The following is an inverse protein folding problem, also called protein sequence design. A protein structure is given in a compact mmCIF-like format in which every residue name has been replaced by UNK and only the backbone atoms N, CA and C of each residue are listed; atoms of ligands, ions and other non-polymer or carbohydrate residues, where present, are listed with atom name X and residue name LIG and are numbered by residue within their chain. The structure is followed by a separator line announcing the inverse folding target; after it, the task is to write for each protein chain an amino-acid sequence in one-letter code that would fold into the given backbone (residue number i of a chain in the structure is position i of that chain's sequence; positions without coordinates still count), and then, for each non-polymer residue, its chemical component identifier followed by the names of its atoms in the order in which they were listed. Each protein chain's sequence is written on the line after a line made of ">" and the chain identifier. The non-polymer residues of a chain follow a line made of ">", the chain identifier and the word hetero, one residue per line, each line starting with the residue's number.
data_IF_092728859197
#
_entry.id   IF_092728859197
#
_cell.length_a   1.000
_cell.length_b   1.000
_cell.length_c   1.000
_cell.angle_alpha   90.00
_cell.angle_beta   90.00
_cell.angle_gamma   90.00
#
_symmetry.space_group_name_H-M   'P 1'
#
loop_
_entity.id
_entity.type
_entity.pdbx_description
1 polymer ?
#
# COMPACT_ATOMS: atom_id res chain seq x y z
N UNK A 1 39.56 -35.82 23.30
CA UNK A 1 41.27 -35.92 22.29
C UNK A 1 40.73 -34.71 21.51
N UNK A 2 41.51 -33.20 21.66
CA UNK A 2 41.96 -32.19 20.96
C UNK A 2 43.05 -32.52 19.55
N UNK A 3 42.57 -31.97 18.48
CA UNK A 3 43.24 -30.48 18.26
C UNK A 3 42.54 -29.29 17.72
N UNK A 4 42.37 -28.18 17.62
CA UNK A 4 43.22 -27.26 18.19
C UNK A 4 43.88 -27.06 16.71
N UNK A 5 43.50 -25.73 15.92
CA UNK A 5 44.23 -25.10 14.80
C UNK A 5 43.78 -24.06 14.78
N UNK A 6 43.25 -22.70 15.72
CA UNK A 6 44.52 -21.31 15.50
C UNK A 6 45.15 -20.94 14.02
N UNK A 7 44.46 -20.57 13.51
CA UNK A 7 45.08 -19.03 12.49
C UNK A 7 44.77 -17.74 12.90
N UNK A 8 46.01 -17.30 13.49
CA UNK A 8 46.38 -15.98 13.68
C UNK A 8 46.32 -15.17 12.40
N UNK A 9 46.24 -14.47 11.81
CA UNK A 9 46.58 -13.24 11.23
C UNK A 9 46.78 -11.98 11.56
N UNK A 10 47.43 -11.49 12.42
CA UNK A 10 47.35 -10.06 12.88
C UNK A 10 47.63 -9.04 11.73
N UNK A 11 47.15 -8.12 11.62
CA UNK A 11 47.09 -7.01 10.83
C UNK A 11 47.38 -5.72 11.99
N UNK A 12 48.78 -5.70 12.34
CA UNK A 12 48.61 -4.47 12.88
C UNK A 12 49.24 -3.35 12.49
N UNK A 13 49.20 -2.12 12.49
CA UNK A 13 49.79 -0.76 12.26
C UNK A 13 48.97 -0.23 11.15
N UNK A 14 48.11 0.95 11.33
CA UNK A 14 48.41 2.29 11.42
C UNK A 14 47.92 3.24 12.30
N UNK A 15 48.72 4.12 13.36
CA UNK A 15 48.28 5.51 14.02
C UNK A 15 48.03 6.72 13.35
N UNK A 16 46.94 7.12 13.34
CA UNK A 16 46.75 8.34 13.04
C UNK A 16 45.80 8.70 14.12
N UNK A 17 46.16 9.39 15.15
CA UNK A 17 45.56 10.14 15.96
C UNK A 17 45.13 11.91 15.39
N UNK A 18 43.58 12.05 14.87
CA UNK A 18 43.38 13.30 14.72
C UNK A 18 42.46 13.57 15.16
N UNK A 19 42.54 14.08 16.37
CA UNK A 19 41.71 14.68 17.08
C UNK A 19 41.54 16.44 16.24
N UNK A 20 40.26 16.36 15.69
CA UNK A 20 40.30 17.74 15.43
C UNK A 20 38.44 17.63 15.64
N UNK A 21 37.84 18.49 17.01
CA UNK A 21 36.65 19.08 17.20
C UNK A 21 36.61 19.90 16.36
N UNK A 22 35.49 19.40 15.20
CA UNK A 22 34.63 20.23 14.59
C UNK A 22 33.26 20.50 15.39
N UNK A 23 33.18 21.29 16.20
CA UNK A 23 31.94 21.72 16.45
C UNK A 23 31.20 22.40 15.24
N UNK A 24 30.47 22.15 14.02
CA UNK A 24 29.56 22.58 13.53
C UNK A 24 28.08 22.89 14.53
N UNK A 25 28.07 23.79 15.00
CA UNK A 25 27.51 24.73 15.84
C UNK A 25 26.16 24.41 14.47
N UNK A 26 24.69 23.79 14.47
CA UNK A 26 23.70 24.14 13.59
C UNK A 26 22.83 25.65 13.65
N UNK A 27 24.04 26.18 12.67
CA UNK A 27 23.45 27.80 12.49
C UNK A 27 21.93 27.45 12.66
N UNK A 28 21.53 27.95 13.01
CA UNK A 28 19.60 28.07 12.69
C UNK A 28 19.54 28.67 11.92
N UNK A 29 18.60 27.88 10.94
CA UNK A 29 18.70 28.71 9.55
C UNK A 29 17.30 30.06 9.59
N UNK A 30 17.95 30.89 10.01
CA UNK A 30 16.51 31.98 10.22
C UNK A 30 15.71 32.26 8.75
N UNK A 31 14.60 32.19 8.96
CA UNK A 31 14.20 32.16 7.33
C UNK A 31 14.53 33.84 6.70
N UNK A 32 14.69 33.63 5.85
CA UNK A 32 15.43 34.75 5.12
C UNK A 32 13.97 35.56 4.63
N UNK A 33 13.54 36.48 5.05
CA UNK A 33 12.73 37.42 4.79
C UNK A 33 13.06 37.97 3.27
N UNK A 34 12.64 37.48 2.33
CA UNK A 34 12.74 38.01 0.94
C UNK A 34 12.13 38.91 0.44
N UNK A 35 12.22 40.21 0.35
CA UNK A 35 11.17 41.17 -0.14
C UNK A 35 11.26 41.67 -1.57
N UNK A 36 9.90 41.82 -2.19
CA UNK A 36 9.79 41.89 -3.49
C UNK A 36 9.88 43.71 -3.90
N UNK A 37 10.77 43.98 -4.50
CA UNK A 37 10.92 45.49 -4.78
C UNK A 37 10.63 45.91 -6.27
N UNK A 38 9.49 46.38 -6.95
CA UNK A 38 9.06 46.04 -8.16
C UNK A 38 9.76 44.68 -9.12
N UNK A 39 10.31 44.61 -9.33
CA UNK A 39 10.94 43.10 -10.50
C UNK A 39 12.22 42.28 -9.88
N UNK A 40 12.68 43.12 -8.88
CA UNK A 40 13.86 42.34 -8.26
C UNK A 40 13.34 41.93 -6.84
N UNK A 41 14.65 41.16 -6.35
CA UNK A 41 14.64 40.56 -4.91
C UNK A 41 15.35 40.56 -3.86
N UNK A 42 15.26 41.57 -2.63
CA UNK A 42 16.19 41.83 -1.98
C UNK A 42 15.83 41.02 -0.04
N UNK A 43 17.28 40.64 0.28
CA UNK A 43 16.97 40.37 1.55
C UNK A 43 16.71 41.61 2.73
N UNK A 44 16.65 42.70 2.34
CA UNK A 44 16.23 44.00 2.97
C UNK A 44 15.10 44.60 3.10
N UNK A 45 14.32 45.55 3.26
CA UNK A 45 12.78 46.09 3.07
C UNK A 45 13.30 46.93 2.19
N UNK A 46 12.38 47.27 1.07
CA UNK A 46 12.86 48.38 0.30
C UNK A 46 12.23 49.79 0.64
N UNK A 47 13.69 50.73 -0.05
CA UNK A 47 14.05 51.66 0.59
C UNK A 47 12.84 53.10 0.24
N UNK A 48 11.56 52.37 -0.53
CA UNK A 48 10.56 53.38 -0.46
C UNK A 48 8.86 52.51 0.28
N UNK A 49 8.86 51.54 1.04
CA UNK A 49 8.28 51.27 1.92
C UNK A 49 6.85 50.18 0.62
N UNK A 50 7.14 50.56 -0.58
CA UNK A 50 6.12 49.94 -1.40
C UNK A 50 6.88 48.46 -1.88
N UNK A 51 7.73 47.59 -0.78
CA UNK A 51 7.73 46.23 -1.03
C UNK A 51 6.63 45.33 -0.18
N UNK A 52 6.66 44.59 -1.19
CA UNK A 52 5.41 43.50 -0.90
C UNK A 52 6.65 42.27 -0.33
N UNK A 53 6.28 42.06 1.05
CA UNK A 53 6.96 40.80 1.46
C UNK A 53 6.63 39.67 1.14
N UNK A 54 7.07 38.69 0.80
CA UNK A 54 7.12 37.33 0.18
C UNK A 54 7.46 36.52 1.19
N UNK A 55 6.66 36.31 2.01
CA UNK A 55 6.64 35.02 3.19
C UNK A 55 6.85 34.26 2.45
N UNK A 56 7.74 33.08 2.45
CA UNK A 56 7.81 32.02 1.96
C UNK A 56 6.23 31.52 2.22
N UNK A 57 5.80 31.04 0.95
CA UNK A 57 4.21 30.27 1.19
C UNK A 57 4.43 29.18 2.39
N UNK A 58 4.09 28.80 3.54
CA UNK A 58 3.95 27.76 3.80
C UNK A 58 4.28 26.73 2.88
N UNK A 59 5.17 25.83 2.25
CA UNK A 59 4.59 24.67 2.04
C UNK A 59 3.70 23.93 2.59
N UNK A 60 2.48 23.34 1.59
CA UNK A 60 1.30 23.21 2.19
C UNK A 60 1.45 22.68 3.87
N UNK A 61 0.91 22.97 4.74
CA UNK A 61 1.09 22.80 6.19
C UNK A 61 0.59 21.44 6.12
N UNK A 62 0.86 20.14 6.50
CA UNK A 62 0.80 19.47 7.04
C UNK A 62 -0.35 19.16 7.64
N UNK A 63 -0.70 20.07 8.51
CA UNK A 63 -1.53 20.36 9.83
C UNK A 63 -3.00 20.50 9.63
N UNK A 64 -3.49 19.91 8.33
CA UNK A 64 -5.01 19.91 8.14
C UNK A 64 -5.61 18.29 8.26
N UNK A 65 -4.38 17.55 8.00
CA UNK A 65 -4.42 15.97 8.07
C UNK A 65 -4.12 15.95 9.39
N UNK A 66 -5.54 14.84 10.33
CA UNK A 66 -4.90 14.58 11.14
C UNK A 66 -3.21 13.74 11.11
N UNK A 67 -2.16 13.88 12.24
CA UNK A 67 -1.00 13.25 12.32
C UNK A 67 -1.42 11.30 11.73
N UNK A 68 -0.41 11.36 11.04
CA UNK A 68 -0.16 9.90 10.28
C UNK A 68 -0.18 8.97 11.72
N UNK A 69 -0.32 7.67 11.52
CA UNK A 69 0.57 6.95 12.72
C UNK A 69 1.59 6.78 12.44
N UNK A 70 2.36 6.41 13.17
CA UNK A 70 3.77 6.33 13.08
C UNK A 70 3.78 5.15 12.64
N UNK A 71 2.93 3.87 12.91
CA UNK A 71 2.94 1.96 12.02
C UNK A 71 3.15 2.73 10.73
N UNK A 72 1.98 3.56 10.17
CA UNK A 72 1.84 3.34 8.59
C UNK A 72 3.33 4.81 7.92
N UNK A 73 3.59 5.36 8.42
CA UNK A 73 4.80 6.41 8.07
C UNK A 73 6.08 4.88 8.38
N UNK A 74 6.18 4.01 9.37
CA UNK A 74 7.39 3.44 9.25
C UNK A 74 6.89 2.26 7.85
N UNK A 75 5.48 1.71 7.68
CA UNK A 75 5.75 1.14 6.72
C UNK A 75 5.92 1.63 4.98
N UNK A 76 5.42 3.48 5.07
CA UNK A 76 5.42 3.53 4.22
C UNK A 76 6.82 3.73 3.78
N UNK A 77 7.80 4.21 4.65
CA UNK A 77 9.30 4.40 4.34
C UNK A 77 10.38 2.98 4.13
N UNK A 78 9.72 1.83 4.70
CA UNK A 78 10.10 0.59 4.15
C UNK A 78 10.07 0.76 2.94
N UNK A 79 8.48 0.75 2.56
CA UNK A 79 7.97 0.69 1.17
C UNK A 79 8.81 1.41 0.04
N UNK A 80 9.37 2.63 0.21
CA UNK A 80 9.75 3.55 -0.32
C UNK A 80 11.06 3.00 -0.52
N UNK A 81 12.31 2.35 0.42
CA UNK A 81 13.07 1.62 0.16
C UNK A 81 13.11 0.55 -0.69
N UNK A 82 11.84 -0.46 -0.60
CA UNK A 82 12.14 -1.33 -1.37
C UNK A 82 11.79 -0.91 -3.12
N UNK A 83 11.16 0.17 -3.36
CA UNK A 83 11.08 0.34 -4.99
C UNK A 83 12.49 1.04 -4.97
N UNK A 84 13.38 1.65 -3.87
CA UNK A 84 14.62 1.97 -4.81
C UNK A 84 15.64 0.55 -5.09
N UNK A 85 15.21 -0.64 -4.35
CA UNK A 85 15.45 -2.20 -4.64
C UNK A 85 15.40 -2.79 -5.84
N UNK A 86 13.91 -1.94 -6.13
CA UNK A 86 13.13 -2.21 -7.16
C UNK A 86 13.91 -1.61 -8.54
N UNK A 87 13.99 -0.61 -8.51
CA UNK A 87 14.41 0.53 -9.68
C UNK A 87 16.01 -0.44 -9.65
N UNK A 88 16.52 -0.62 -8.95
CA UNK A 88 18.22 -1.16 -8.77
C UNK A 88 18.04 -2.39 -9.70
N UNK A 89 17.01 -2.91 -9.93
CA UNK A 89 17.23 -4.27 -10.58
C UNK A 89 16.70 -5.48 -9.56
N UNK A 90 16.57 -5.38 -8.48
CA UNK A 90 15.62 -6.40 -7.36
C UNK A 90 14.92 -7.20 -8.24
N UNK A 91 15.04 -8.74 -7.97
CA UNK A 91 13.70 -9.10 -8.56
C UNK A 91 12.53 -9.34 -7.13
N UNK A 92 11.54 -9.70 -7.72
CA UNK A 92 10.64 -10.19 -6.23
C UNK A 92 10.96 -11.00 -5.61
N UNK A 93 11.11 -12.30 -5.73
CA UNK A 93 11.46 -13.57 -5.57
C UNK A 93 12.46 -13.19 -4.41
N UNK A 94 13.71 -12.68 -4.93
CA UNK A 94 14.85 -12.46 -4.12
C UNK A 94 14.36 -11.70 -2.90
N UNK A 95 13.89 -10.73 -3.08
CA UNK A 95 13.07 -9.92 -1.54
C UNK A 95 12.05 -10.60 -0.85
N UNK A 96 11.65 -11.75 -1.23
CA UNK A 96 10.55 -12.23 -0.67
C UNK A 96 11.50 -13.03 -0.22
N UNK A 97 12.46 -13.61 -0.53
CA UNK A 97 13.75 -14.77 0.69
C UNK A 97 14.43 -14.03 1.48
N UNK A 98 14.32 -12.84 1.22
CA UNK A 98 15.29 -11.94 2.29
C UNK A 98 14.31 -11.54 3.14
N UNK A 99 13.01 -11.67 2.99
CA UNK A 99 11.90 -10.90 4.10
C UNK A 99 12.12 -12.01 5.27
N UNK A 100 12.32 -10.94 6.48
CA UNK A 100 12.45 -12.30 7.77
C UNK A 100 10.87 -12.38 8.37
N UNK A 101 10.05 -11.03 8.09
CA UNK A 101 8.52 -10.63 8.85
C UNK A 101 7.66 -10.75 7.34
N UNK A 102 6.53 -11.18 7.88
CA UNK A 102 5.11 -11.31 7.12
C UNK A 102 4.83 -9.94 6.58
N UNK A 103 5.34 -8.94 7.53
CA UNK A 103 4.69 -7.54 7.52
C UNK A 103 5.63 -7.11 6.18
N UNK A 104 6.73 -7.52 5.92
CA UNK A 104 8.01 -6.93 5.13
C UNK A 104 7.80 -7.77 3.82
N UNK A 105 6.76 -9.11 3.67
CA UNK A 105 6.38 -9.71 2.47
C UNK A 105 5.50 -9.23 1.72
N UNK A 106 4.33 -8.76 2.61
CA UNK A 106 3.41 -7.94 2.17
C UNK A 106 3.87 -6.58 1.50
N UNK A 107 4.48 -6.06 2.01
CA UNK A 107 5.40 -4.90 1.58
C UNK A 107 6.13 -4.72 0.52
N UNK A 108 6.70 -5.56 0.40
CA UNK A 108 7.23 -6.58 -0.85
C UNK A 108 6.36 -6.81 -2.08
N UNK A 109 5.42 -7.46 -1.61
CA UNK A 109 4.63 -7.91 -2.69
C UNK A 109 3.32 -7.08 -3.24
N UNK A 110 2.87 -6.02 -2.58
CA UNK A 110 2.43 -4.77 -2.54
C UNK A 110 3.06 -4.14 -3.27
N UNK A 111 4.51 -3.37 -3.33
CA UNK A 111 5.53 -2.68 -3.98
C UNK A 111 5.49 -2.81 -5.55
N UNK A 112 5.40 -4.50 -5.51
CA UNK A 112 5.94 -5.27 -6.68
C UNK A 112 4.51 -5.31 -7.33
N UNK A 113 3.25 -5.04 -7.31
CA UNK A 113 2.15 -4.92 -7.99
C UNK A 113 1.71 -3.23 -8.17
N UNK A 114 2.27 -2.53 -7.45
CA UNK A 114 2.09 -1.16 -7.68
C UNK A 114 3.02 -0.44 -8.78
N UNK A 115 2.53 0.15 -9.48
CA UNK A 115 3.22 1.19 -10.89
C UNK A 115 3.47 2.15 -9.84
N UNK A 116 4.19 2.99 -10.33
CA UNK A 116 4.30 4.52 -9.73
C UNK A 116 5.66 4.79 -9.27
N UNK A 117 6.11 5.87 -8.90
CA UNK A 117 7.20 6.93 -8.10
C UNK A 117 7.72 6.03 -6.74
N UNK A 118 8.64 6.48 -6.32
CA UNK A 118 8.70 5.91 -5.31
C UNK A 118 7.53 6.26 -3.81
N UNK A 119 7.68 8.04 -4.14
CA UNK A 119 6.60 8.63 -3.32
C UNK A 119 5.29 8.78 -2.90
N UNK A 120 4.98 8.31 -4.14
CA UNK A 120 3.22 7.57 -4.73
C UNK A 120 3.40 6.45 -3.87
N UNK A 121 3.76 5.41 -4.54
CA UNK A 121 3.75 4.21 -3.42
C UNK A 121 3.43 4.10 -2.14
N UNK A 122 4.74 4.95 -1.80
CA UNK A 122 4.38 5.91 -0.03
C UNK A 122 3.30 6.13 0.33
N UNK A 123 2.60 7.20 -0.22
CA UNK A 123 2.05 7.66 0.19
C UNK A 123 0.41 7.14 0.03
N UNK A 124 0.42 5.54 -0.86
CA UNK A 124 -0.40 4.67 -1.13
C UNK A 124 -0.39 3.84 0.16
N UNK A 125 0.53 3.52 0.24
CA UNK A 125 1.09 2.01 1.63
C UNK A 125 0.70 3.10 2.60
N UNK A 126 0.95 3.84 3.06
CA UNK A 126 0.44 4.99 4.18
C UNK A 126 -1.39 5.36 4.43
N UNK A 127 -1.81 5.05 2.80
CA UNK A 127 -3.55 5.40 3.51
C UNK A 127 -3.98 4.04 3.51
N UNK A 128 -3.57 3.32 2.87
CA UNK A 128 -3.93 1.47 2.61
C UNK A 128 -3.96 1.53 4.15
N UNK A 129 -2.59 1.52 4.87
CA UNK A 129 -2.26 1.33 6.68
C UNK A 129 -3.50 1.82 7.17
N UNK A 130 -3.90 3.00 6.77
CA UNK A 130 -4.73 4.38 7.76
C UNK A 130 -6.15 3.39 7.73
N UNK A 131 -6.63 3.26 6.37
CA UNK A 131 -7.95 2.70 6.22
C UNK A 131 -7.54 0.96 6.96
N UNK A 132 -6.87 0.65 6.82
CA UNK A 132 -6.64 -1.41 7.20
C UNK A 132 -7.11 -0.47 9.14
N UNK A 133 -6.22 0.32 9.48
CA UNK A 133 -6.39 1.04 10.68
C UNK A 133 -7.83 1.16 11.40
N UNK A 134 -8.90 2.05 10.35
CA UNK A 134 -9.65 2.64 10.68
C UNK A 134 -11.03 1.29 10.37
N UNK A 135 -10.61 0.58 9.90
CA UNK A 135 -11.67 -0.20 9.53
C UNK A 135 -11.22 -1.43 10.93
N UNK A 136 -10.32 -1.82 11.24
CA UNK A 136 -10.06 -2.54 12.40
C UNK A 136 -10.68 -1.87 13.68
N UNK A 137 -10.82 -0.46 13.70
CA UNK A 137 -11.20 0.38 14.98
C UNK A 137 -13.05 -0.05 14.72
N UNK A 138 -13.82 0.12 13.70
CA UNK A 138 -14.91 0.18 13.41
C UNK A 138 -15.14 -1.76 13.53
N UNK A 139 -14.76 -2.40 12.88
CA UNK A 139 -15.23 -3.81 12.83
C UNK A 139 -14.91 -4.61 14.12
N UNK A 140 -13.33 -4.00 14.56
CA UNK A 140 -12.69 -5.24 15.37
C UNK A 140 -11.64 -6.08 14.84
N UNK A 141 -10.54 -6.74 15.35
CA UNK A 141 -9.69 -7.53 15.14
C UNK A 141 -10.14 -8.40 13.51
N UNK A 142 -11.31 -9.15 14.01
CA UNK A 142 -11.73 -10.17 13.10
C UNK A 142 -11.62 -9.97 11.90
N UNK A 143 -11.73 -8.91 11.27
CA UNK A 143 -11.86 -8.44 9.83
C UNK A 143 -10.30 -8.62 9.08
N UNK A 144 -9.24 -8.10 9.61
CA UNK A 144 -8.06 -8.93 8.97
C UNK A 144 -7.08 -9.93 8.86
N UNK A 145 -7.86 -10.50 9.56
CA UNK A 145 -7.35 -12.35 9.48
C UNK A 145 -7.96 -12.72 7.99
N UNK A 146 -9.41 -12.81 8.10
CA UNK A 146 -9.97 -13.29 6.97
C UNK A 146 -9.77 -12.99 5.94
N UNK A 147 -9.09 -11.48 5.47
CA UNK A 147 -8.11 -11.20 4.20
C UNK A 147 -6.78 -11.52 3.95
N UNK A 148 -6.19 -11.77 5.38
CA UNK A 148 -4.81 -12.32 5.15
C UNK A 148 -5.06 -14.05 5.15
N UNK A 149 -5.93 -14.66 5.25
CA UNK A 149 -6.39 -16.11 5.03
C UNK A 149 -6.31 -16.16 3.43
N UNK A 150 -7.14 -15.35 3.17
CA UNK A 150 -7.71 -15.65 2.09
C UNK A 150 -6.32 -15.21 0.83
N UNK A 151 -5.69 -14.14 0.80
CA UNK A 151 -4.42 -13.85 -0.11
C UNK A 151 -3.87 -15.05 0.19
N UNK A 152 -3.27 -16.16 1.22
CA UNK A 152 -2.48 -16.74 1.44
C UNK A 152 -3.19 -18.18 1.06
N UNK A 153 -4.72 -18.43 1.12
CA UNK A 153 -5.14 -19.15 0.13
C UNK A 153 -5.16 -19.06 -1.43
N UNK A 154 -5.04 -18.04 -2.11
CA UNK A 154 -5.38 -17.45 -3.71
C UNK A 154 -3.03 -18.08 -3.74
N UNK A 155 -2.41 -18.05 -2.85
CA UNK A 155 -0.99 -17.98 -3.20
C UNK A 155 -0.75 -19.55 -3.21
N UNK A 156 -1.27 -20.23 -2.08
CA UNK A 156 -1.24 -21.61 -2.53
C UNK A 156 -2.06 -22.36 -3.63
N UNK A 157 -3.02 -21.91 -4.06
CA UNK A 157 -3.48 -21.85 -5.54
C UNK A 157 -2.72 -21.89 -6.94
N UNK A 158 -1.67 -20.78 -6.46
CA UNK A 158 -0.88 -20.61 -7.58
C UNK A 158 0.33 -20.97 -8.15
N UNK A 159 0.66 -21.90 -6.57
CA UNK A 159 1.84 -22.59 -6.67
C UNK A 159 1.76 -24.09 -6.90
N UNK A 160 0.40 -24.51 -6.80
CA UNK A 160 -0.03 -25.79 -6.82
C UNK A 160 -0.64 -25.99 -8.26
N UNK A 161 -0.26 -26.11 -9.28
CA UNK A 161 -0.82 -26.61 -10.31
C UNK A 161 -0.78 -28.65 -10.00
N UNK A 162 -1.57 -29.10 -10.11
CA UNK A 162 -2.42 -30.13 -9.81
C UNK A 162 -3.73 -30.64 -9.48
N UNK A 163 -4.66 -30.74 -10.24
CA UNK A 163 -5.20 -32.21 -10.34
C UNK A 163 -5.62 -32.78 -8.51
N UNK A 164 -6.23 -31.81 -7.83
CA UNK A 164 -7.22 -32.48 -6.86
C UNK A 164 -8.78 -32.76 -7.40
N UNK A 165 -8.38 -34.08 -7.80
CA UNK A 165 -9.82 -34.91 -8.11
C UNK A 165 -10.17 -35.77 -6.77
N UNK A 166 -10.31 -34.94 -5.76
CA UNK A 166 -10.87 -35.00 -4.25
C UNK A 166 -12.56 -35.48 -4.20
N UNK A 167 -12.22 -37.20 -4.37
CA UNK A 167 -14.35 -37.36 -4.30
C UNK A 167 -14.86 -37.09 -3.05
N UNK A 168 -15.01 -35.96 -2.20
CA UNK A 168 -15.48 -35.87 -1.43
C UNK A 168 -17.08 -35.79 -2.12
N UNK A 169 -17.99 -36.88 -1.82
CA UNK A 169 -19.15 -35.99 -2.26
C UNK A 169 -19.92 -35.31 -1.46
N UNK A 170 -20.57 -34.59 -2.03
CA UNK A 170 -21.19 -32.97 -1.59
C UNK A 170 -22.08 -33.41 -0.41
N UNK A 171 -21.93 -32.67 0.38
CA UNK A 171 -23.22 -32.59 1.63
C UNK A 171 -24.68 -32.18 0.66
N UNK A 172 -25.72 -33.41 0.58
CA UNK A 172 -26.88 -32.94 0.03
C UNK A 172 -27.72 -31.37 0.57
N UNK A 173 -27.26 -31.53 1.89
CA UNK A 173 -27.82 -29.83 2.27
C UNK A 173 -27.23 -28.65 1.73
N UNK A 174 -25.46 -29.09 1.43
CA UNK A 174 -24.43 -27.56 0.70
C UNK A 174 -25.32 -27.77 -0.71
N UNK A 175 -25.33 -28.74 -1.12
CA UNK A 175 -26.05 -29.10 -2.32
C UNK A 175 -27.45 -27.90 -2.80
N UNK A 176 -28.20 -28.27 -2.18
CA UNK A 176 -29.25 -27.72 -1.55
C UNK A 176 -29.11 -26.39 -1.22
N UNK A 177 -28.56 -25.83 -0.32
CA UNK A 177 -27.99 -24.17 -0.52
C UNK A 177 -27.70 -23.53 -1.73
N UNK A 178 -26.55 -24.07 -1.94
CA UNK A 178 -26.18 -23.70 -3.31
C UNK A 178 -27.18 -23.26 -4.54
N UNK A 179 -28.37 -24.79 -4.56
CA UNK A 179 -29.43 -24.42 -5.27
C UNK A 179 -30.23 -23.08 -5.33
N UNK A 180 -30.12 -22.70 -4.09
CA UNK A 180 -31.63 -21.44 -3.42
C UNK A 180 -30.47 -20.22 -3.75
N UNK A 181 -29.49 -20.34 -3.61
CA UNK A 181 -28.47 -19.30 -4.24
C UNK A 181 -28.89 -18.87 -5.43
N UNK A 182 -28.06 -19.77 -6.12
CA UNK A 182 -28.36 -19.83 -7.94
C UNK A 182 -29.55 -19.28 -8.37
N UNK A 183 -30.61 -19.99 -7.37
CA UNK A 183 -32.33 -19.28 -8.05
C UNK A 183 -32.47 -18.16 -7.59
N UNK A 184 -31.76 -17.73 -6.28
CA UNK A 184 -32.13 -15.96 -6.11
C UNK A 184 -31.56 -14.89 -6.73
N UNK A 185 -30.01 -15.51 -7.28
CA UNK A 185 -29.40 -14.24 -8.08
C UNK A 185 -29.41 -14.67 -9.80
N UNK A 186 -30.48 -15.92 -10.30
CA UNK A 186 -31.24 -15.56 -11.61
C UNK A 186 -32.47 -14.83 -10.88
N UNK A 187 -33.36 -14.62 -9.98
CA UNK A 187 -34.63 -13.80 -9.77
C UNK A 187 -33.75 -12.39 -9.78
N UNK A 188 -32.88 -12.35 -9.08
CA UNK A 188 -32.10 -10.58 -9.54
C UNK A 188 -31.68 -10.38 -10.93
N UNK A 189 -31.23 -11.05 -11.47
CA UNK A 189 -30.87 -10.75 -12.80
C UNK A 189 -31.74 -10.59 -13.49
N UNK A 190 -33.42 -11.56 -13.57
CA UNK A 190 -34.50 -11.07 -14.27
C UNK A 190 -34.91 -9.65 -13.66
N UNK A 191 -34.71 -9.49 -11.86
CA UNK A 191 -35.64 -7.84 -11.83
C UNK A 191 -34.63 -6.84 -12.54
N UNK A 192 -33.26 -7.16 -12.98
CA UNK A 192 -32.65 -5.77 -12.87
C UNK A 192 -32.99 -5.72 -14.86
N UNK A 193 -33.15 -7.05 -15.63
CA UNK A 193 -33.45 -6.71 -16.83
C UNK A 193 -34.78 -6.02 -17.26
N UNK A 194 -35.63 -6.20 -16.30
CA UNK A 194 -36.79 -5.63 -16.06
C UNK A 194 -36.88 -4.24 -15.87
N UNK A 195 -36.09 -4.30 -15.23
CA UNK A 195 -35.41 -2.73 -14.67
C UNK A 195 -34.88 -1.31 -15.72
N UNK A 196 -34.43 -2.56 -17.03
CA UNK A 196 -33.77 -1.81 -17.78
C UNK A 196 -34.31 -1.77 -18.80
N UNK A 197 -35.45 -2.25 -18.96
CA UNK A 197 -36.83 -2.29 -20.56
C UNK A 197 -37.88 -1.64 -19.85
N UNK A 198 -37.58 -1.25 -18.29
CA UNK A 198 -38.84 -0.15 -17.84
C UNK A 198 -37.97 1.44 -18.15
N UNK A 199 -36.42 1.56 -18.66
CA UNK A 199 -35.75 2.52 -18.19
C UNK A 199 -35.58 3.18 -17.40
N UNK A 200 -35.49 4.63 -17.49
CA UNK A 200 -34.18 5.39 -15.97
C UNK A 200 -33.97 6.91 -16.82
N UNK A 201 -32.97 7.57 -15.60
CA UNK A 201 -32.00 8.37 -16.33
C UNK A 201 -30.67 7.46 -16.59
N UNK A 202 -29.68 7.88 -17.28
CA UNK A 202 -28.37 7.56 -17.98
C UNK A 202 -27.48 6.67 -16.72
N UNK A 203 -27.63 7.72 -15.73
CA UNK A 203 -26.84 6.85 -14.18
C UNK A 203 -27.77 5.61 -13.71
N UNK A 204 -28.92 5.47 -13.96
CA UNK A 204 -29.70 4.78 -13.21
C UNK A 204 -29.43 2.86 -14.30
N UNK A 205 -29.44 3.33 -15.69
CA UNK A 205 -29.30 2.36 -16.53
C UNK A 205 -27.36 2.12 -16.17
N UNK A 206 -27.06 2.76 -15.85
CA UNK A 206 -25.41 2.56 -15.90
C UNK A 206 -25.25 1.30 -14.96
N UNK A 207 -25.42 2.44 -13.84
CA UNK A 207 -25.95 1.37 -12.33
C UNK A 207 -26.36 -0.10 -12.70
N UNK A 208 -27.85 -0.01 -13.36
CA UNK A 208 -28.18 -1.37 -13.41
C UNK A 208 -27.37 -2.35 -14.21
N UNK A 209 -26.71 -1.60 -15.22
CA UNK A 209 -25.74 -2.80 -16.08
C UNK A 209 -24.71 -3.45 -15.23
N UNK A 210 -23.97 -2.39 -14.66
CA UNK A 210 -22.60 -2.83 -13.28
C UNK A 210 -23.23 -3.87 -12.40
N UNK A 211 -24.62 -3.45 -11.75
CA UNK A 211 -25.16 -4.34 -11.05
C UNK A 211 -25.48 -6.01 -11.41
N UNK A 212 -25.87 -5.77 -12.95
CA UNK A 212 -26.21 -7.30 -13.46
C UNK A 212 -24.98 -8.05 -14.06
N UNK A 213 -23.60 -7.28 -14.38
CA UNK A 213 -22.70 -7.52 -14.57
C UNK A 213 -22.06 -8.60 -12.96
N UNK A 214 -21.90 -7.65 -12.21
CA UNK A 214 -21.91 -8.32 -10.68
C UNK A 214 -22.68 -9.39 -10.39
N UNK A 215 -23.53 -9.54 -10.27
CA UNK A 215 -24.51 -10.61 -10.41
C UNK A 215 -24.20 -11.97 -11.11
N UNK A 216 -24.22 -11.71 -12.58
CA UNK A 216 -23.97 -12.47 -13.14
C UNK A 216 -22.09 -13.30 -12.74
N UNK A 217 -21.56 -12.33 -12.79
CA UNK A 217 -20.33 -12.96 -11.99
C UNK A 217 -20.25 -13.61 -10.73
N UNK A 218 -20.79 -13.30 -9.92
CA UNK A 218 -21.42 -14.07 -8.91
C UNK A 218 -22.01 -15.53 -8.83
N UNK A 219 -22.33 -15.72 -10.06
CA UNK A 219 -23.78 -16.90 -10.44
C UNK A 219 -22.30 -17.61 -11.42
N UNK A 220 -21.28 -17.49 -11.53
CA UNK A 220 -20.40 -17.73 -12.49
C UNK A 220 -19.51 -18.71 -11.29
N UNK A 221 -19.40 -18.12 -10.31
CA UNK A 221 -18.11 -18.05 -9.56
C UNK A 221 -18.83 -19.37 -8.53
N UNK A 222 -20.01 -19.16 -8.17
CA UNK A 222 -20.79 -20.42 -6.99
C UNK A 222 -21.15 -22.02 -8.52
N UNK A 223 -20.69 -21.56 -9.66
CA UNK A 223 -20.65 -22.80 -10.50
C UNK A 223 -22.32 -22.94 -10.86
N UNK A 224 -23.02 -22.04 -11.01
CA UNK A 224 -24.62 -22.23 -11.46
C UNK A 224 -24.67 -21.74 -13.03
N UNK A 225 -23.99 -22.87 -13.47
CA UNK A 225 -24.08 -22.64 -14.81
C UNK A 225 -26.26 -22.71 -15.30
N UNK A 226 -26.44 -22.11 -16.40
CA UNK A 226 -27.79 -22.78 -16.60
C UNK A 226 -28.26 -23.87 -17.61
#
# INVERSE_FOLDING_TARGET
>A
MRPALFISLAFTLSLQALLIVGSSLPGQAQAQNLYRCGSTYQDKPCDGGQGQMIKKNPSPSTSDKPPLDANCVRRGEEAKKMIWYKEGGALQDRMLSEAKTAEQRRIVADVYAMKGNANDVRMKIESDCMAEKEAERKFGPRASEDEASRHQAAERKAVTGENSKDSSKPDPAEAARKQKQCDELRKQINALRNAQKAGGTALDMETQANNKRDTETSLKELGCTK
#
